data_IF_680156663496
#
_entry.id   IF_680156663496
#
_cell.length_a   1.000
_cell.length_b   1.000
_cell.length_c   1.000
_cell.angle_alpha   90.00
_cell.angle_beta   90.00
_cell.angle_gamma   90.00
#
_symmetry.space_group_name_H-M   'P 1'
#
loop_
_entity.id
_entity.type
_entity.pdbx_description
1 polymer ?
#
# COMPACT_ATOMS: atom_id res chain seq x y z
N UNK A 1 22.03 1.07 21.96
CA UNK A 1 20.80 1.13 21.48
C UNK A 1 19.87 1.03 20.07
N UNK A 2 19.55 -0.44 19.93
CA UNK A 2 19.19 -0.92 18.77
C UNK A 2 17.01 -0.55 18.08
N UNK A 3 17.29 -0.04 17.16
CA UNK A 3 15.59 0.21 16.93
C UNK A 3 15.12 -0.92 15.75
N UNK A 4 14.38 -1.67 16.28
CA UNK A 4 13.56 -2.56 14.86
C UNK A 4 12.31 -2.19 14.24
N UNK A 5 12.63 -1.55 13.54
CA UNK A 5 11.53 -1.02 12.32
C UNK A 5 11.19 -2.26 11.26
N UNK A 6 9.60 -2.90 12.07
CA UNK A 6 8.87 -4.28 10.97
C UNK A 6 8.71 -3.38 9.77
N UNK A 7 9.58 -3.87 8.43
CA UNK A 7 8.85 -3.25 7.61
C UNK A 7 8.35 -4.40 6.48
N UNK A 8 7.25 -4.36 5.53
CA UNK A 8 7.17 -5.22 5.00
C UNK A 8 5.79 -6.15 5.70
N UNK A 9 5.40 -5.77 6.85
CA UNK A 9 4.69 -6.89 7.62
C UNK A 9 3.38 -7.14 7.09
N UNK A 10 2.49 -7.71 7.11
CA UNK A 10 0.90 -8.35 6.92
C UNK A 10 0.19 -7.21 6.25
N UNK A 11 -1.00 -7.18 5.84
CA UNK A 11 -2.13 -6.02 6.40
C UNK A 11 -2.53 -6.33 7.34
N UNK A 12 -2.97 -5.91 8.91
CA UNK A 12 -4.02 -6.04 9.62
C UNK A 12 -5.25 -6.62 9.45
N UNK A 13 -5.75 -7.60 9.83
CA UNK A 13 -7.20 -7.84 9.00
C UNK A 13 -8.11 -6.96 9.21
N UNK A 14 -8.78 -6.66 8.47
CA UNK A 14 -9.94 -5.76 8.52
C UNK A 14 -11.38 -6.47 9.19
N UNK A 15 -11.27 -7.57 8.96
CA UNK A 15 -12.33 -8.22 10.43
C UNK A 15 -12.05 -8.23 11.52
N UNK A 16 -10.82 -8.13 11.94
CA UNK A 16 -10.47 -7.90 13.40
C UNK A 16 -11.42 -6.52 14.56
N UNK A 17 -11.55 -7.07 15.96
CA UNK A 17 -12.21 -6.57 16.36
C UNK A 17 -11.16 -5.49 17.34
N UNK A 18 -10.07 -5.84 17.06
CA UNK A 18 -9.28 -4.70 18.23
C UNK A 18 -8.34 -3.65 16.62
N UNK A 19 -8.33 -2.64 16.84
CA UNK A 19 -8.17 -1.32 16.19
C UNK A 19 -6.55 -0.77 16.41
N UNK A 20 -5.76 -0.79 15.84
CA UNK A 20 -4.32 -0.54 15.67
C UNK A 20 -4.46 0.96 15.01
N UNK A 21 -2.77 1.78 14.52
CA UNK A 21 -2.71 2.56 14.44
C UNK A 21 -1.09 2.95 13.90
N UNK A 22 -0.80 3.78 12.87
CA UNK A 22 0.69 3.55 12.62
C UNK A 22 1.76 2.64 12.26
N UNK A 23 2.25 2.32 12.60
CA UNK A 23 3.92 1.29 12.73
C UNK A 23 2.60 0.06 12.84
N UNK A 24 1.45 -0.28 14.09
CA UNK A 24 1.05 -1.17 14.37
C UNK A 24 -0.07 -1.68 13.57
N UNK A 25 -0.72 -0.91 12.68
CA UNK A 25 -1.36 -1.23 11.80
C UNK A 25 -0.75 -1.05 10.36
N UNK A 26 0.53 -0.96 10.66
CA UNK A 26 1.35 -1.79 9.23
C UNK A 26 1.64 -0.30 8.43
N UNK A 27 1.49 0.86 8.54
CA UNK A 27 1.68 1.50 7.79
C UNK A 27 2.91 2.25 6.83
N UNK A 28 3.75 1.74 7.56
CA UNK A 28 5.41 2.14 7.06
C UNK A 28 5.22 1.53 5.37
N UNK A 29 5.64 2.58 4.83
CA UNK A 29 5.82 2.22 3.05
C UNK A 29 7.24 1.41 2.96
N UNK A 30 7.14 -0.02 2.24
CA UNK A 30 8.03 -0.63 2.19
C UNK A 30 9.42 0.56 1.28
N UNK A 31 9.70 1.16 0.19
CA UNK A 31 10.11 1.79 -1.16
C UNK A 31 10.69 2.83 -0.75
N UNK A 32 10.05 4.16 -0.41
CA UNK A 32 10.84 5.04 -0.24
C UNK A 32 11.06 5.38 1.45
N UNK A 33 12.32 5.55 2.01
CA UNK A 33 12.45 6.38 3.28
C UNK A 33 11.67 5.68 4.49
N UNK A 34 11.74 4.95 5.15
CA UNK A 34 10.59 3.96 6.43
C UNK A 34 10.20 5.48 7.30
N UNK A 35 11.13 6.24 7.53
CA UNK A 35 10.12 7.48 8.66
C UNK A 35 9.29 8.49 8.20
N UNK A 36 10.08 8.74 6.92
CA UNK A 36 9.26 10.20 6.65
C UNK A 36 8.34 10.42 6.06
N UNK A 37 7.54 9.13 5.60
CA UNK A 37 6.04 9.04 4.99
C UNK A 37 5.18 8.13 5.44
N UNK A 38 5.77 6.96 6.28
CA UNK A 38 5.01 6.69 7.49
C UNK A 38 4.85 7.54 8.72
N UNK A 39 5.47 8.63 8.94
CA UNK A 39 4.75 9.46 10.13
C UNK A 39 4.25 10.88 9.46
N UNK A 40 4.60 10.93 8.53
CA UNK A 40 3.56 12.07 7.44
C UNK A 40 2.36 11.82 7.61
N UNK A 41 1.85 9.92 7.03
CA UNK A 41 0.73 9.62 7.03
C UNK A 41 0.36 9.54 8.22
N UNK A 42 0.86 8.67 9.25
CA UNK A 42 0.14 8.31 10.29
C UNK A 42 -0.38 9.59 10.85
N UNK A 43 0.16 11.12 11.03
CA UNK A 43 -0.09 12.41 11.11
C UNK A 43 -1.59 13.15 10.22
N UNK A 44 -1.37 12.81 9.17
CA UNK A 44 -2.19 13.00 8.08
C UNK A 44 -3.38 12.19 8.19
N UNK A 45 -3.57 10.89 8.09
CA UNK A 45 -4.76 10.18 8.60
C UNK A 45 -5.30 9.88 9.91
N UNK A 46 -4.42 10.34 11.05
CA UNK A 46 -5.12 10.49 12.15
C UNK A 46 -6.32 10.98 12.75
N UNK A 47 -6.44 12.75 11.99
CA UNK A 47 -7.70 13.36 12.11
C UNK A 47 -8.77 12.83 11.66
N UNK A 48 -8.72 12.60 10.72
CA UNK A 48 -10.08 11.38 9.49
C UNK A 48 -10.60 10.48 10.54
N UNK A 49 -9.34 9.35 10.79
CA UNK A 49 -9.58 7.77 11.26
C UNK A 49 -10.38 8.21 13.16
N UNK A 50 -9.99 9.36 13.87
CA UNK A 50 -10.23 9.64 14.85
C UNK A 50 -11.98 10.15 14.99
N UNK A 51 -12.05 11.32 13.49
CA UNK A 51 -13.85 11.26 13.33
C UNK A 51 -14.51 10.51 13.14
N UNK A 52 -13.92 9.57 12.31
CA UNK A 52 -14.77 7.96 11.99
C UNK A 52 -15.51 6.98 13.33
N UNK A 53 -14.06 7.37 14.45
CA UNK A 53 -14.34 6.66 15.59
C UNK A 53 -15.43 7.08 16.39
N UNK A 54 -15.64 8.66 16.64
CA UNK A 54 -16.45 9.25 17.11
C UNK A 54 -17.63 9.17 16.57
N UNK A 55 -17.81 9.33 15.12
CA UNK A 55 -19.11 9.29 14.76
C UNK A 55 -19.60 7.77 15.56
N UNK A 56 -18.64 6.45 15.21
CA UNK A 56 -18.91 5.37 15.67
C UNK A 56 -19.68 5.32 17.39
N UNK A 57 -18.83 6.18 17.61
CA UNK A 57 -19.27 6.04 19.26
C UNK A 57 -20.38 6.41 19.67
N UNK A 58 -20.82 7.78 19.10
CA UNK A 58 -21.78 8.92 18.64
C UNK A 58 -22.98 8.17 18.57
N UNK A 59 -22.90 6.78 17.14
CA UNK A 59 -24.31 6.01 16.55
C UNK A 59 -24.47 4.79 17.72
N UNK A 60 -23.80 4.50 18.42
CA UNK A 60 -23.73 3.50 19.61
C UNK A 60 -24.24 4.34 20.95
N UNK A 61 -24.37 5.20 21.33
CA UNK A 61 -24.80 5.83 22.43
C UNK A 61 -26.17 5.95 21.97
N UNK A 62 -26.81 6.52 20.92
CA UNK A 62 -28.10 7.02 20.88
C UNK A 62 -29.14 6.14 21.01
N UNK A 63 -29.31 5.04 21.11
CA UNK A 63 -29.93 4.02 21.38
C UNK A 63 -31.32 3.62 20.69
N UNK A 64 -31.15 3.70 19.44
CA UNK A 64 -32.29 3.00 18.54
C UNK A 64 -31.92 1.74 18.12
N UNK A 65 -32.62 0.89 19.37
CA UNK A 65 -32.71 -0.70 18.81
C UNK A 65 -33.61 -0.95 16.69
N UNK A 66 -33.84 -0.23 16.26
CA UNK A 66 -34.35 -0.25 14.46
C UNK A 66 -32.85 -0.10 14.15
N UNK A 67 -31.76 0.29 14.92
CA UNK A 67 -30.74 0.75 13.25
C UNK A 67 -29.87 -0.53 13.65
N UNK A 68 -29.48 -1.04 15.32
CA UNK A 68 -28.71 -2.55 15.49
C UNK A 68 -29.11 -3.25 14.57
N UNK A 69 -29.95 -3.72 13.35
CA UNK A 69 -30.64 -4.72 12.51
C UNK A 69 -29.24 -4.28 11.32
N UNK A 70 -29.48 -2.82 11.54
CA UNK A 70 -28.85 -2.32 10.09
C UNK A 70 -27.48 -2.11 9.82
N UNK A 71 -26.88 -1.97 11.64
CA UNK A 71 -25.41 -2.46 11.50
C UNK A 71 -25.13 -4.08 11.19
N UNK A 72 -25.21 -4.47 10.38
CA UNK A 72 -24.61 -5.66 9.78
C UNK A 72 -22.89 -5.37 9.48
N UNK A 73 -22.34 -4.34 9.79
CA UNK A 73 -20.87 -4.08 9.40
C UNK A 73 -20.31 -3.42 10.98
N UNK A 74 -19.87 -4.62 11.17
CA UNK A 74 -18.59 -4.58 12.45
C UNK A 74 -18.42 -3.19 12.67
N UNK A 75 -18.28 -2.26 13.45
CA UNK A 75 -17.84 -0.97 13.85
C UNK A 75 -16.17 -0.74 13.37
N UNK A 76 -15.64 -2.20 14.13
CA UNK A 76 -14.29 -1.92 13.50
C UNK A 76 -14.09 -1.85 12.45
N UNK A 77 -14.54 -2.69 11.22
CA UNK A 77 -14.36 -2.71 9.71
C UNK A 77 -14.72 -1.77 9.32
N UNK A 78 -15.39 -0.71 9.67
CA UNK A 78 -15.39 0.17 8.96
C UNK A 78 -14.44 1.66 9.33
N UNK A 79 -13.82 1.61 10.70
CA UNK A 79 -12.79 2.54 11.08
C UNK A 79 -11.47 2.14 10.43
N UNK A 80 -11.15 0.28 10.43
CA UNK A 80 -9.98 -0.20 9.31
C UNK A 80 -10.51 -0.18 7.79
N UNK A 81 -11.50 0.28 7.10
CA UNK A 81 -11.53 0.30 6.04
C UNK A 81 -11.02 1.73 5.57
N UNK A 82 -11.34 2.72 6.55
CA UNK A 82 -10.92 4.12 6.16
C UNK A 82 -9.39 4.02 6.19
N UNK A 83 -8.87 3.54 7.09
CA UNK A 83 -7.20 3.99 6.99
C UNK A 83 -7.05 2.62 5.90
N UNK A 84 -7.56 1.39 5.62
CA UNK A 84 -6.85 1.30 4.14
C UNK A 84 -8.52 0.95 3.66
N UNK A 85 -8.79 2.47 2.39
CA UNK A 85 -9.45 1.55 1.63
C UNK A 85 -8.70 1.01 0.37
N UNK A 86 -9.96 0.21 -0.51
CA UNK A 86 -9.35 -0.43 -1.34
C UNK A 86 -8.02 -0.40 -2.47
N UNK A 87 -8.18 0.98 -3.18
CA UNK A 87 -7.09 1.79 -3.28
C UNK A 87 -6.08 1.69 -3.06
N UNK A 88 -5.68 2.03 -1.61
CA UNK A 88 -4.50 1.95 -1.06
C UNK A 88 -4.12 0.90 -0.69
N UNK A 89 -4.68 -0.59 -0.49
CA UNK A 89 -4.63 -1.90 -0.59
C UNK A 89 -3.66 -2.03 -1.98
N UNK A 90 -4.52 -1.98 -3.09
CA UNK A 90 -3.65 -1.97 -4.20
C UNK A 90 -2.08 -0.88 -4.37
N UNK A 91 -2.33 0.16 -4.06
CA UNK A 91 -0.99 0.70 -3.96
C UNK A 91 0.25 0.18 -3.78
N UNK A 92 -0.43 -0.34 -1.95
CA UNK A 92 0.88 -0.36 -1.35
C UNK A 92 1.37 -2.21 -1.82
N UNK A 93 0.61 -2.98 -2.20
CA UNK A 93 1.28 -4.46 -2.98
C UNK A 93 1.61 -4.18 -4.52
N UNK A 94 1.49 -3.30 -5.31
CA UNK A 94 2.65 -2.89 -5.99
C UNK A 94 4.18 -2.45 -5.87
N UNK A 95 4.00 -1.60 -4.26
CA UNK A 95 5.31 -1.03 -3.98
C UNK A 95 6.08 -1.89 -3.35
N UNK A 96 4.87 -3.11 -2.70
CA UNK A 96 5.71 -4.68 -2.60
C UNK A 96 6.42 -5.09 -2.98
N UNK A 97 5.30 -5.24 -4.42
CA UNK A 97 6.20 -6.17 -5.88
C UNK A 97 7.26 -5.48 -6.11
N UNK A 98 7.24 -3.98 -6.25
CA UNK A 98 8.59 -3.54 -6.79
C UNK A 98 9.74 -3.49 -5.93
N UNK A 99 9.59 -3.24 -4.59
CA UNK A 99 10.30 -3.68 -3.66
C UNK A 99 11.75 -4.99 -3.82
N UNK A 100 10.60 -6.04 -3.86
CA UNK A 100 10.76 -7.56 -3.76
C UNK A 100 11.91 -7.62 -4.99
N UNK A 101 11.16 -7.47 -6.21
CA UNK A 101 11.88 -7.37 -7.32
C UNK A 101 13.18 -6.87 -7.42
N UNK A 102 13.17 -5.33 -7.11
CA UNK A 102 14.74 -4.58 -6.73
C UNK A 102 15.97 -5.38 -5.44
N UNK A 103 15.30 -5.76 -4.56
CA UNK A 103 15.73 -6.72 -3.82
C UNK A 103 16.76 -8.11 -4.56
N UNK A 104 16.11 -8.40 -5.44
CA UNK A 104 16.47 -9.91 -6.27
C UNK A 104 17.33 -9.22 -7.50
N UNK A 105 17.33 -7.83 -7.72
CA UNK A 105 18.37 -7.68 -8.88
C UNK A 105 19.73 -7.54 -8.44
N UNK A 106 20.80 -7.93 -9.35
CA UNK A 106 22.45 -7.59 -9.45
C UNK A 106 22.52 -6.24 -9.37
N UNK A 107 23.77 -6.06 -9.12
CA UNK A 107 24.48 -4.39 -9.43
C UNK A 107 23.88 -3.44 -10.64
N UNK A 108 23.97 -4.78 -11.77
CA UNK A 108 23.87 -3.88 -13.26
C UNK A 108 22.39 -4.12 -13.34
N UNK A 109 21.84 -5.08 -12.86
CA UNK A 109 20.11 -4.88 -13.43
C UNK A 109 19.43 -3.95 -12.14
N UNK A 110 20.07 -3.66 -11.09
CA UNK A 110 19.27 -2.59 -10.21
C UNK A 110 19.53 -1.02 -10.85
N UNK A 111 21.20 -0.75 -11.40
CA UNK A 111 21.49 0.01 -12.20
C UNK A 111 20.64 0.81 -13.48
N UNK A 112 20.32 -0.39 -13.70
CA UNK A 112 19.52 -0.70 -15.21
C UNK A 112 17.83 -0.39 -14.93
N UNK A 113 17.97 -0.71 -14.02
CA UNK A 113 16.43 -0.54 -13.09
C UNK A 113 16.09 1.28 -12.72
N UNK A 114 17.01 1.49 -12.23
CA UNK A 114 16.82 2.91 -11.70
C UNK A 114 17.00 4.16 -12.79
N UNK A 115 18.18 3.64 -13.78
CA UNK A 115 18.21 4.54 -14.95
C UNK A 115 16.79 4.44 -15.79
N UNK A 116 16.20 3.53 -16.15
CA UNK A 116 15.07 3.23 -16.75
C UNK A 116 14.11 4.16 -15.88
N UNK A 117 14.01 4.11 -14.68
CA UNK A 117 12.95 4.54 -13.77
C UNK A 117 13.32 6.13 -13.75
N UNK A 118 14.02 6.34 -14.43
CA UNK A 118 14.50 7.91 -14.24
C UNK A 118 14.36 8.57 -15.14
N UNK A 119 14.49 7.95 -16.48
CA UNK A 119 13.76 8.30 -18.20
C UNK A 119 12.43 8.53 -18.02
N UNK A 120 11.51 8.18 -16.96
CA UNK A 120 10.44 8.25 -17.26
C UNK A 120 9.65 10.04 -17.17
N UNK A 121 9.00 10.06 -17.74
CA UNK A 121 7.85 11.75 -17.30
C UNK A 121 8.43 12.19 -15.79
N UNK A 122 8.83 13.12 -15.27
CA UNK A 122 9.18 13.84 -14.22
C UNK A 122 8.06 13.30 -13.33
N UNK A 123 6.66 13.57 -13.70
CA UNK A 123 5.37 13.63 -12.71
C UNK A 123 4.68 12.04 -12.38
N UNK A 124 5.58 11.59 -13.37
CA UNK A 124 5.11 10.01 -12.98
C UNK A 124 6.45 9.49 -11.73
N UNK A 125 7.70 9.72 -11.91
CA UNK A 125 8.85 8.87 -11.10
C UNK A 125 8.36 9.67 -9.48
N UNK A 126 8.36 11.54 -9.95
CA UNK A 126 7.94 12.11 -8.56
C UNK A 126 6.75 11.53 -7.99
N UNK A 127 5.82 11.36 -8.35
CA UNK A 127 4.51 10.96 -7.81
C UNK A 127 4.52 9.75 -7.42
N UNK A 128 5.54 8.77 -7.86
CA UNK A 128 5.99 7.20 -7.63
C UNK A 128 6.77 7.23 -5.89
N UNK A 129 7.22 8.14 -6.12
CA UNK A 129 8.50 8.89 -4.94
C UNK A 129 6.99 8.98 -3.79
N UNK A 130 6.07 10.25 -4.28
CA UNK A 130 5.44 10.75 -3.14
C UNK A 130 4.76 10.13 -3.33
N UNK A 131 4.15 8.59 -3.15
CA UNK A 131 2.83 8.19 -3.19
C UNK A 131 1.49 8.85 -3.60
N UNK A 132 1.72 9.70 -4.70
CA UNK A 132 0.33 10.30 -5.20
C UNK A 132 0.08 9.73 -6.40
N UNK A 133 0.59 9.00 -6.71
CA UNK A 133 -0.03 8.36 -7.74
C UNK A 133 -1.34 7.49 -7.61
N UNK A 134 -2.05 7.18 -8.40
CA UNK A 134 -3.11 6.36 -8.19
C UNK A 134 -2.83 4.89 -8.52
N UNK A 135 -3.80 3.95 -8.05
CA UNK A 135 -3.78 2.86 -8.60
C UNK A 135 -3.72 2.72 -10.45
N UNK A 136 -4.56 3.47 -11.02
CA UNK A 136 -4.53 2.85 -12.12
C UNK A 136 -2.76 3.93 -13.02
N UNK A 137 -2.45 4.67 -12.34
CA UNK A 137 -1.42 5.74 -12.92
C UNK A 137 -0.01 4.25 -12.21
N UNK A 138 -0.37 3.83 -11.50
CA UNK A 138 1.20 2.78 -11.01
C UNK A 138 0.78 1.77 -12.06
N UNK A 139 -0.16 0.98 -12.59
CA UNK A 139 -0.26 -0.02 -13.72
C UNK A 139 0.26 0.43 -15.11
N UNK A 140 -0.18 2.03 -15.32
CA UNK A 140 0.85 2.83 -16.41
C UNK A 140 1.87 2.97 -16.20
N UNK A 141 2.63 3.33 -15.27
CA UNK A 141 4.14 3.34 -14.86
C UNK A 141 4.52 2.03 -14.84
N UNK A 142 3.92 0.97 -14.59
CA UNK A 142 4.85 -0.49 -14.97
C UNK A 142 4.66 -1.08 -16.52
N UNK A 143 3.65 -0.36 -16.86
CA UNK A 143 3.58 -0.91 -18.46
C UNK A 143 4.79 0.38 -19.17
N UNK A 144 4.75 1.88 -19.02
CA UNK A 144 5.72 2.26 -19.57
C UNK A 144 6.91 1.76 -18.68
N UNK A 145 7.36 1.58 -17.61
CA UNK A 145 8.59 0.77 -17.44
C UNK A 145 8.92 -0.60 -18.29
N UNK A 146 8.08 -1.29 -18.40
CA UNK A 146 8.26 -2.59 -19.35
C UNK A 146 8.57 -2.06 -20.86
N UNK A 147 8.14 -1.02 -21.49
CA UNK A 147 7.83 -0.72 -22.38
C UNK A 147 9.54 -0.29 -22.72
N UNK A 148 10.05 0.42 -21.89
CA UNK A 148 11.60 1.20 -21.88
C UNK A 148 12.57 0.16 -21.01
N UNK A 149 12.16 -0.29 -20.59
CA UNK A 149 13.53 -1.35 -20.17
C UNK A 149 14.02 -2.41 -20.98
N UNK A 150 15.53 -2.23 -21.00
CA UNK A 150 16.29 -3.48 -21.66
C UNK A 150 15.57 -4.87 -21.69
N UNK A 151 15.87 -5.98 -22.29
CA UNK A 151 15.34 -7.03 -22.68
C UNK A 151 15.68 -8.19 -21.20
N UNK A 152 16.61 -7.77 -20.39
CA UNK A 152 17.43 -8.83 -19.28
C UNK A 152 15.97 -8.32 -18.33
N UNK A 153 16.11 -6.89 -18.26
CA UNK A 153 15.17 -6.10 -16.87
C UNK A 153 13.62 -6.58 -17.18
N UNK A 154 13.38 -6.61 -18.69
CA UNK A 154 12.21 -7.56 -18.87
C UNK A 154 11.99 -8.84 -18.74
N UNK A 155 12.76 -9.68 -18.69
CA UNK A 155 13.12 -10.64 -18.38
C UNK A 155 12.84 -11.00 -16.81
N UNK A 156 13.68 -10.66 -16.00
CA UNK A 156 13.23 -10.44 -14.90
C UNK A 156 12.03 -9.87 -13.86
N UNK A 157 11.44 -9.15 -14.88
CA UNK A 157 9.81 -8.78 -14.87
C UNK A 157 9.47 -9.78 -14.61
N UNK A 158 9.35 -10.22 -15.43
CA UNK A 158 8.15 -11.72 -16.10
C UNK A 158 8.34 -12.76 -14.96
N UNK A 159 9.55 -13.41 -14.91
CA UNK A 159 10.46 -13.93 -14.12
C UNK A 159 9.59 -13.71 -12.62
N UNK A 160 9.98 -12.97 -12.35
CA UNK A 160 9.54 -12.17 -10.73
C UNK A 160 8.30 -12.53 -10.71
N UNK A 161 7.54 -11.78 -11.38
CA UNK A 161 5.51 -12.21 -11.58
C UNK A 161 5.46 -13.44 -11.36
N UNK A 162 6.10 -14.62 -12.47
CA UNK A 162 5.52 -15.97 -12.12
C UNK A 162 6.25 -16.34 -11.04
N UNK A 163 7.46 -16.51 -10.19
CA UNK A 163 7.96 -17.18 -9.31
C UNK A 163 7.73 -16.31 -8.08
N UNK A 164 7.43 -14.97 -7.62
CA UNK A 164 7.85 -14.59 -6.22
C UNK A 164 5.69 -14.42 -6.16
N UNK A 165 5.45 -15.19 -4.64
CA UNK A 165 4.09 -14.85 -3.97
C UNK A 165 3.86 -13.36 -3.73
N UNK A 166 4.41 -12.28 -3.77
CA UNK A 166 3.82 -11.06 -4.14
C UNK A 166 3.40 -10.61 -5.47
N UNK A 167 3.56 -11.41 -6.75
CA UNK A 167 3.05 -11.25 -8.04
C UNK A 167 1.59 -11.61 -7.82
N UNK A 168 1.52 -12.70 -7.39
CA UNK A 168 -0.09 -13.34 -7.12
C UNK A 168 -0.68 -12.42 -6.10
N UNK A 169 -0.13 -11.66 -5.08
CA UNK A 169 -1.07 -11.17 -4.45
C UNK A 169 -1.03 -9.70 -4.81
N UNK A 170 -0.31 -9.02 -5.78
CA UNK A 170 -0.47 -8.05 -6.42
C UNK A 170 -1.89 -8.21 -7.15
N UNK A 171 -1.96 -9.14 -8.28
CA UNK A 171 -2.88 -9.30 -9.28
C UNK A 171 -4.16 -10.07 -8.55
N UNK A 172 -4.21 -10.29 -7.39
CA UNK A 172 -5.31 -10.50 -6.64
C UNK A 172 -6.05 -9.77 -5.90
N UNK A 173 -4.75 -8.52 -5.48
CA UNK A 173 -5.52 -7.16 -4.72
C UNK A 173 -6.17 -6.35 -5.58
N UNK A 174 -5.96 -6.60 -7.20
CA UNK A 174 -6.03 -5.64 -8.36
C UNK A 174 -7.53 -5.92 -8.79
N UNK A 175 -7.65 -7.50 -8.26
CA UNK A 175 -8.93 -7.94 -9.23
C UNK A 175 -10.26 -8.41 -7.90
N UNK A 176 -9.66 -7.92 -6.59
CA UNK A 176 -10.80 -7.53 -5.68
C UNK A 176 -11.30 -6.44 -5.95
N UNK A 177 -12.87 -6.27 -6.48
CA UNK A 177 -13.33 -5.06 -6.58
C UNK A 177 -14.23 -5.48 -4.81
#
# INVERSE_FOLDING_TARGET
>A
EWSYIPVGGSLPNTEQKNLAFGAAASMVHPATGMTCYSVVRSLSEAPEYAKVIATILNESNTGDTVTRERIKENPSMRAWNTLWPQERKRQRSFFLFGLALIVQLDIEGTRTFFRTFFCLPEWMWQGFLGSSLSSKDLLLFALYMFIIAPNDLRMSLVRHLLSDPTGKTMIKTYLTI
#
